data_IF_200585667653
#
_entry.id   IF_200585667653
#
_cell.length_a   1.000
_cell.length_b   1.000
_cell.length_c   1.000
_cell.angle_alpha   90.00
_cell.angle_beta   90.00
_cell.angle_gamma   90.00
#
_symmetry.space_group_name_H-M   'P 1'
#
loop_
_entity.id
_entity.type
_entity.pdbx_description
1 polymer ?
#
# COMPACT_ATOMS: atom_id res chain seq x y z
N UNK A 1 -32.56 -65.50 -12.30
CA UNK A 1 -31.60 -64.63 -12.82
C UNK A 1 -32.08 -63.50 -13.28
N UNK A 2 -31.97 -62.26 -13.52
CA UNK A 2 -31.58 -61.03 -13.95
C UNK A 2 -31.08 -59.99 -12.86
N UNK A 3 -29.91 -59.76 -13.39
CA UNK A 3 -28.99 -58.65 -12.35
C UNK A 3 -29.48 -57.44 -13.16
N UNK A 4 -29.65 -56.41 -11.81
CA UNK A 4 -29.85 -54.86 -12.53
C UNK A 4 -28.60 -54.31 -11.29
N UNK A 5 -27.80 -53.71 -12.36
CA UNK A 5 -26.54 -53.21 -11.61
C UNK A 5 -27.29 -51.76 -11.64
N UNK A 6 -27.58 -51.17 -10.03
CA UNK A 6 -27.31 -49.95 -9.87
C UNK A 6 -26.44 -49.58 -9.00
N UNK A 7 -25.79 -48.57 -10.02
CA UNK A 7 -24.45 -47.88 -9.24
C UNK A 7 -24.60 -46.37 -8.92
N UNK A 8 -25.07 -46.43 -7.47
CA UNK A 8 -24.98 -45.07 -6.70
C UNK A 8 -24.76 -45.66 -5.21
N UNK A 9 -23.89 -44.80 -4.56
CA UNK A 9 -23.53 -43.66 -4.08
C UNK A 9 -22.19 -43.64 -3.32
N UNK A 10 -21.73 -42.92 -4.53
CA UNK A 10 -20.13 -42.35 -4.05
C UNK A 10 -20.87 -41.07 -3.64
N UNK A 11 -21.11 -40.54 -2.35
CA UNK A 11 -21.40 -39.74 -2.00
C UNK A 11 -20.36 -38.87 -2.06
N UNK A 12 -20.28 -37.93 -2.91
CA UNK A 12 -19.59 -36.41 -3.08
C UNK A 12 -18.53 -35.98 -2.09
N UNK A 13 -17.53 -36.48 -2.28
CA UNK A 13 -16.37 -35.60 -1.54
C UNK A 13 -16.44 -34.31 -2.54
N UNK A 14 -17.31 -33.37 -2.32
CA UNK A 14 -16.84 -31.56 -2.26
C UNK A 14 -17.54 -30.94 -1.78
N UNK A 15 -16.23 -31.26 -1.02
CA UNK A 15 -15.85 -29.62 -0.01
C UNK A 15 -15.75 -29.01 -0.65
N UNK A 16 -16.37 -28.24 -1.57
CA UNK A 16 -16.02 -26.71 -2.37
C UNK A 16 -15.80 -25.90 -0.92
N UNK A 17 -14.47 -26.05 -0.77
CA UNK A 17 -14.34 -24.42 0.16
C UNK A 17 -14.38 -23.36 -0.49
N UNK A 18 -15.64 -22.55 -0.69
CA UNK A 18 -16.06 -21.79 -1.53
C UNK A 18 -15.52 -20.34 -0.53
N UNK A 19 -14.61 -20.40 -0.30
CA UNK A 19 -13.86 -18.81 0.56
C UNK A 19 -14.38 -17.85 -0.23
N UNK A 20 -15.22 -16.94 0.07
CA UNK A 20 -15.90 -15.95 -0.20
C UNK A 20 -14.78 -14.94 -1.38
N UNK A 21 -14.44 -14.83 -2.79
CA UNK A 21 -13.64 -13.86 -3.19
C UNK A 21 -14.00 -12.94 -2.57
N UNK A 22 -12.81 -12.29 -1.57
CA UNK A 22 -12.52 -10.88 -0.81
C UNK A 22 -12.42 -10.25 -1.50
N UNK A 23 -13.52 -8.96 -2.19
CA UNK A 23 -13.67 -8.24 -3.45
C UNK A 23 -12.36 -7.03 -2.92
N UNK A 24 -11.48 -6.84 -3.56
CA UNK A 24 -10.36 -6.21 -3.36
C UNK A 24 -11.14 -4.86 -3.37
N UNK A 25 -10.71 -4.32 -2.11
CA UNK A 25 -10.99 -2.35 -2.28
C UNK A 25 -10.32 -1.98 -2.74
N UNK A 26 -10.39 -1.04 -4.19
CA UNK A 26 -9.98 -0.45 -4.34
C UNK A 26 -10.32 1.26 -3.67
N UNK A 27 -8.95 1.65 -2.69
CA UNK A 27 -9.19 3.01 -1.98
C UNK A 27 -8.61 4.18 -2.78
N UNK A 28 -9.29 4.91 -2.68
CA UNK A 28 -8.83 6.00 -3.81
C UNK A 28 -8.47 7.13 -2.52
N UNK A 29 -6.90 7.51 -2.58
CA UNK A 29 -6.21 8.21 -1.49
C UNK A 29 -5.60 9.57 -1.73
N UNK A 30 -6.42 10.32 -1.33
CA UNK A 30 -5.93 12.08 -2.01
C UNK A 30 -4.62 12.27 -1.13
N UNK A 31 -3.35 12.37 -1.41
CA UNK A 31 -2.16 12.47 -0.26
C UNK A 31 -1.35 13.33 -0.51
N UNK A 32 -0.86 13.69 0.36
CA UNK A 32 0.23 15.23 0.14
C UNK A 32 1.57 14.89 0.89
N UNK A 33 2.56 14.63 0.51
CA UNK A 33 3.93 14.66 0.94
C UNK A 33 5.12 16.41 1.88
N UNK A 34 5.28 15.69 2.69
CA UNK A 34 5.98 17.51 3.19
C UNK A 34 7.23 16.61 3.99
N UNK A 35 8.20 17.82 3.48
CA UNK A 35 9.63 17.10 4.23
C UNK A 35 9.83 18.53 4.89
N UNK A 36 10.02 18.54 6.12
CA UNK A 36 10.46 19.24 7.11
C UNK A 36 12.02 18.84 7.32
N UNK A 37 12.91 18.66 6.78
CA UNK A 37 13.74 18.19 7.09
C UNK A 37 14.51 18.89 6.17
N UNK A 38 15.99 19.28 6.48
CA UNK A 38 17.25 19.94 5.81
C UNK A 38 17.71 19.03 4.39
N UNK A 39 17.25 17.73 4.25
CA UNK A 39 17.61 16.89 3.57
C UNK A 39 16.45 16.69 1.97
N UNK A 40 17.22 16.11 1.35
CA UNK A 40 16.66 16.01 0.02
C UNK A 40 16.66 14.59 -0.80
N UNK A 41 15.66 14.44 -0.94
CA UNK A 41 15.14 12.97 -0.95
C UNK A 41 14.70 12.70 -2.64
N UNK A 42 15.31 11.52 -3.20
CA UNK A 42 15.73 11.42 -4.54
C UNK A 42 14.38 10.30 -5.16
N UNK A 43 14.11 10.35 -5.70
CA UNK A 43 13.28 8.79 -6.55
C UNK A 43 12.73 7.94 -5.56
N UNK A 44 11.61 9.52 -5.17
CA UNK A 44 10.86 9.03 -3.80
C UNK A 44 9.47 8.48 -5.06
N UNK A 45 8.65 7.37 -4.15
CA UNK A 45 8.14 6.49 -4.13
C UNK A 45 7.09 6.10 -2.89
N UNK A 46 5.26 6.51 -3.34
CA UNK A 46 4.78 6.18 -2.42
C UNK A 46 3.21 5.41 -3.30
N UNK A 47 2.93 4.37 -2.79
CA UNK A 47 2.18 3.18 -3.05
C UNK A 47 2.38 2.92 -4.93
N UNK A 48 4.01 2.28 -4.29
CA UNK A 48 4.67 2.12 -5.58
C UNK A 48 4.74 2.37 -6.80
N UNK A 49 3.89 3.97 -5.99
CA UNK A 49 3.96 5.16 -7.88
C UNK A 49 5.33 6.03 -7.60
N UNK A 50 6.33 6.26 -8.26
CA UNK A 50 7.08 7.28 -8.27
C UNK A 50 6.85 8.80 -8.89
N UNK A 51 7.26 9.79 -7.66
CA UNK A 51 6.86 10.96 -7.61
C UNK A 51 7.52 11.87 -7.86
N UNK A 52 8.75 11.52 -7.93
CA UNK A 52 10.11 12.59 -8.63
C UNK A 52 10.79 12.88 -7.31
N UNK A 53 11.28 13.92 -6.57
CA UNK A 53 12.38 14.51 -6.16
C UNK A 53 11.24 15.32 -4.94
N UNK A 54 11.48 14.85 -3.22
CA UNK A 54 11.32 15.66 -2.93
C UNK A 54 12.30 16.72 -2.04
N UNK A 55 12.25 17.83 -2.33
CA UNK A 55 13.59 18.96 -1.75
C UNK A 55 13.59 19.23 -0.16
N UNK A 56 14.58 19.63 0.53
CA UNK A 56 14.67 19.90 1.62
C UNK A 56 13.85 21.01 2.12
N UNK A 57 12.75 20.90 3.00
CA UNK A 57 11.96 21.93 3.27
C UNK A 57 10.50 22.15 2.65
N UNK A 58 10.21 21.40 2.03
CA UNK A 58 9.54 21.32 0.25
C UNK A 58 8.07 20.78 0.80
N UNK A 59 7.22 21.03 -0.03
CA UNK A 59 5.93 20.58 0.41
C UNK A 59 4.84 19.98 -0.99
N UNK A 60 4.83 18.95 -1.60
CA UNK A 60 4.38 18.50 -3.03
C UNK A 60 2.31 18.74 -2.75
N UNK A 61 1.93 19.11 -3.97
CA UNK A 61 0.45 19.41 -3.85
C UNK A 61 0.07 17.66 -3.52
N UNK A 62 -1.29 18.10 -3.27
CA UNK A 62 -2.49 17.39 -3.70
C UNK A 62 -2.29 16.44 -4.63
N UNK A 63 -2.26 14.76 -4.47
CA UNK A 63 -1.55 13.82 -5.49
C UNK A 63 -3.48 13.06 -5.16
N UNK A 64 -3.16 12.16 -6.17
CA UNK A 64 -4.22 11.38 -5.99
C UNK A 64 -3.90 9.61 -6.45
N UNK A 65 -4.00 8.54 -5.61
CA UNK A 65 -3.69 7.60 -6.11
C UNK A 65 -4.81 6.40 -5.84
N UNK A 66 -5.23 5.44 -6.76
CA UNK A 66 -5.70 4.31 -6.86
C UNK A 66 -5.12 3.17 -6.32
N UNK A 67 -4.81 3.22 -4.87
CA UNK A 67 -4.48 1.95 -3.65
C UNK A 67 -5.40 0.65 -3.86
N UNK A 68 -4.27 -0.27 -3.94
CA UNK A 68 -5.14 -2.08 -4.34
C UNK A 68 -3.91 -2.60 -3.24
N UNK A 69 -4.19 -3.34 -1.85
CA UNK A 69 -3.50 -3.53 -1.04
C UNK A 69 -3.39 -5.01 -1.44
N UNK A 70 -3.71 -5.96 -2.76
CA UNK A 70 -2.73 -7.03 -2.98
C UNK A 70 -2.02 -6.64 -4.13
N UNK A 71 -1.74 -5.49 -4.71
CA UNK A 71 -0.64 -5.30 -5.82
C UNK A 71 0.76 -4.28 -5.35
N UNK A 72 0.30 -3.87 -4.04
CA UNK A 72 0.94 -2.31 -3.97
C UNK A 72 1.27 -2.21 -2.41
N UNK A 73 2.08 -1.80 -2.24
CA UNK A 73 2.69 -1.65 -0.52
C UNK A 73 1.63 -0.18 -0.08
N UNK A 74 1.90 0.16 1.00
CA UNK A 74 1.75 1.12 1.35
C UNK A 74 2.92 1.60 1.90
N UNK A 75 3.56 2.06 1.03
CA UNK A 75 5.18 2.05 1.28
C UNK A 75 6.01 3.51 0.84
N UNK A 76 6.64 4.09 2.08
CA UNK A 76 7.36 5.48 1.44
C UNK A 76 8.79 4.89 0.85
N UNK A 77 8.86 5.07 -0.08
CA UNK A 77 10.87 5.32 -0.18
C UNK A 77 11.21 6.06 -0.94
N UNK A 78 12.65 6.26 -0.70
CA UNK A 78 13.38 7.39 -1.00
C UNK A 78 15.14 7.30 -1.05
N UNK A 79 15.96 8.04 -1.56
CA UNK A 79 16.95 7.97 -1.43
C UNK A 79 17.59 9.41 -0.99
N UNK A 80 18.32 9.41 -0.16
CA UNK A 80 19.41 10.62 0.46
C UNK A 80 20.81 10.04 0.68
N UNK A 81 21.58 10.13 0.30
CA UNK A 81 22.72 10.63 -0.38
C UNK A 81 23.73 9.10 -0.16
N UNK A 82 23.23 8.39 -0.98
CA UNK A 82 22.72 6.94 -1.74
C UNK A 82 22.54 6.08 -0.58
N UNK A 83 21.67 6.42 0.59
CA UNK A 83 21.05 5.65 1.48
C UNK A 83 19.52 5.72 0.91
N UNK A 84 19.30 4.38 1.01
CA UNK A 84 17.75 4.02 0.59
C UNK A 84 16.88 4.13 1.98
N UNK A 85 15.97 4.99 1.86
CA UNK A 85 15.42 4.72 3.10
C UNK A 85 13.51 4.18 2.49
N UNK A 86 12.98 3.41 3.65
CA UNK A 86 11.98 3.37 3.60
C UNK A 86 10.97 3.07 5.03
N UNK A 87 9.65 3.55 4.89
CA UNK A 87 8.60 2.92 6.06
C UNK A 87 7.57 3.09 5.36
N UNK A 88 6.89 2.15 5.93
CA UNK A 88 5.21 1.58 6.10
C UNK A 88 4.30 2.91 6.50
N UNK A 89 3.63 3.36 5.73
CA UNK A 89 2.63 4.34 5.80
C UNK A 89 1.43 3.85 6.40
N UNK A 90 1.08 4.96 7.35
CA UNK A 90 -0.82 4.86 7.89
C UNK A 90 -1.38 5.01 6.88
N UNK A 91 -2.22 3.80 6.03
CA UNK A 91 -3.59 3.99 5.41
C UNK A 91 -4.72 5.07 5.89
N UNK A 92 -5.30 5.72 5.44
CA UNK A 92 -6.49 6.36 5.60
C UNK A 92 -7.52 5.86 6.14
N UNK A 93 -8.62 5.87 7.01
CA UNK A 93 -9.28 4.77 7.60
C UNK A 93 -10.76 5.25 6.51
N UNK A 94 -10.60 6.22 5.77
CA UNK A 94 -11.66 6.48 4.90
C UNK A 94 -11.36 6.27 3.24
N UNK A 95 -12.63 6.04 2.37
CA UNK A 95 -11.96 6.37 1.01
C UNK A 95 -11.92 8.14 0.49
N UNK A 96 -11.16 8.52 -0.28
CA UNK A 96 -10.83 9.69 -0.36
C UNK A 96 -10.72 11.33 0.38
N UNK A 97 -10.36 10.51 1.67
CA UNK A 97 -9.72 11.08 2.75
C UNK A 97 -8.27 11.86 2.65
N UNK A 98 -8.29 13.08 2.57
CA UNK A 98 -6.97 14.08 2.83
C UNK A 98 -5.99 13.71 3.78
N UNK A 99 -5.02 13.03 3.37
CA UNK A 99 -3.80 12.59 4.23
C UNK A 99 -2.18 13.39 4.22
N UNK A 100 -2.14 13.49 4.99
CA UNK A 100 -0.67 14.58 4.60
C UNK A 100 0.90 13.64 5.46
N UNK A 101 1.44 13.12 4.72
CA UNK A 101 2.72 12.57 4.69
C UNK A 101 3.66 12.96 5.03
N UNK A 102 4.29 13.76 6.14
CA UNK A 102 5.26 14.37 6.90
C UNK A 102 6.69 13.16 7.65
N UNK A 103 7.46 14.10 6.49
CA UNK A 103 9.28 13.78 7.01
C UNK A 103 9.54 14.40 7.87
N UNK A 104 9.40 13.97 9.22
CA UNK A 104 9.72 14.61 10.36
C UNK A 104 11.17 14.78 10.56
N UNK A 105 11.73 13.29 10.35
CA UNK A 105 13.57 13.53 10.98
C UNK A 105 14.20 12.35 10.36
N UNK A 106 14.78 12.24 10.14
CA UNK A 106 16.27 11.26 10.10
C UNK A 106 16.99 11.61 11.25
N UNK A 107 16.90 9.87 11.94
CA UNK A 107 17.80 9.64 13.32
C UNK A 107 18.18 8.21 12.91
N UNK A 108 19.16 7.69 13.36
CA UNK A 108 19.41 6.37 13.87
C UNK A 108 19.36 5.66 12.15
N UNK A 109 20.02 6.31 11.17
CA UNK A 109 19.07 5.90 10.40
C UNK A 109 17.37 5.36 9.57
N UNK A 110 16.92 6.19 10.67
CA UNK A 110 15.65 5.52 10.64
C UNK A 110 15.03 6.73 9.91
N UNK A 111 13.87 6.76 9.61
CA UNK A 111 13.19 7.97 9.20
C UNK A 111 11.81 7.79 9.14
N UNK A 112 11.51 9.02 10.23
CA UNK A 112 10.26 9.16 11.09
C UNK A 112 9.12 10.38 9.96
N UNK A 113 7.92 9.43 9.82
CA UNK A 113 7.37 9.84 8.86
C UNK A 113 5.57 10.05 9.70
N UNK A 114 5.10 11.34 10.05
CA UNK A 114 4.04 11.23 11.13
C UNK A 114 2.89 11.42 10.03
N UNK A 115 1.98 10.56 10.13
CA UNK A 115 -0.07 11.04 9.16
C UNK A 115 -0.54 11.91 9.76
N UNK A 116 -0.97 13.00 9.23
CA UNK A 116 -1.71 14.15 9.43
C UNK A 116 -3.04 14.08 8.57
#
# INVERSE_FOLDING_TARGET
MKYVVCFSCMCLVLSACFSPKKTTEITRIKYRIVNNTALNFTNVSLFSENIGNVLAYDTLAYAVVSYNSLLQDPLFYGINKEVNYARYLVLPKTNNERVTFSIDSLANKIIYISTK
#
